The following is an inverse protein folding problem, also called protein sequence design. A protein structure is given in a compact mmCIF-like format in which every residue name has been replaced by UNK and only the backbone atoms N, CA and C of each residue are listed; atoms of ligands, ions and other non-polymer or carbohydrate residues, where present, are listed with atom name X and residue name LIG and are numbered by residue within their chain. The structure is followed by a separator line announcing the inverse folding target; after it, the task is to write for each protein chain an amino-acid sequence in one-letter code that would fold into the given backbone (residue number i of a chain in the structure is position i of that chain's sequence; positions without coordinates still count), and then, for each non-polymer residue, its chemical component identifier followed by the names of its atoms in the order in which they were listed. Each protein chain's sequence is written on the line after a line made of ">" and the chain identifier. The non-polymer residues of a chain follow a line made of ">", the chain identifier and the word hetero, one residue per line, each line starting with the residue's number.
data_IF_869308958855
#
_entry.id   IF_869308958855
#
_cell.length_a   1.000
_cell.length_b   1.000
_cell.length_c   1.000
_cell.angle_alpha   90.00
_cell.angle_beta   90.00
_cell.angle_gamma   90.00
#
_symmetry.space_group_name_H-M   'P 1'
#
loop_
_entity.id
_entity.type
_entity.pdbx_description
1 polymer ?
#
# COMPACT_ATOMS: atom_id res chain seq x y z
N UNK A 1 4.36 5.98 11.98
CA UNK A 1 4.74 4.79 11.24
C UNK A 1 5.52 6.33 10.52
N UNK A 2 5.94 7.36 10.46
CA UNK A 2 6.49 8.10 9.66
C UNK A 2 7.92 7.42 9.54
N UNK A 3 8.49 7.21 10.54
CA UNK A 3 9.65 6.96 10.64
C UNK A 3 10.04 5.52 10.14
N UNK A 4 9.14 4.56 10.18
CA UNK A 4 9.00 3.49 9.34
C UNK A 4 8.99 3.97 7.69
N UNK A 5 8.14 4.98 6.77
CA UNK A 5 8.48 5.40 6.01
C UNK A 5 9.10 6.07 5.36
N UNK A 6 10.24 6.91 6.23
CA UNK A 6 11.27 7.72 6.14
C UNK A 6 12.35 6.38 6.24
N UNK A 7 12.32 5.33 6.47
CA UNK A 7 13.60 4.68 6.15
C UNK A 7 13.45 3.95 5.18
N UNK A 8 12.09 3.02 4.13
CA UNK A 8 11.69 2.93 3.29
C UNK A 8 12.53 3.64 2.42
N UNK A 9 11.65 5.13 2.41
CA UNK A 9 12.46 5.97 1.66
C UNK A 9 13.54 6.04 1.69
N UNK A 10 14.30 6.28 2.20
CA UNK A 10 15.94 6.15 2.46
C UNK A 10 16.89 4.98 2.05
N UNK A 11 16.15 4.20 1.92
CA UNK A 11 17.10 3.11 1.50
C UNK A 11 16.19 2.45 0.18
N UNK A 12 15.61 3.67 -0.61
CA UNK A 12 15.27 3.32 -1.66
C UNK A 12 14.06 2.07 -2.55
N UNK A 13 13.46 1.80 -1.31
CA UNK A 13 12.24 1.15 -1.20
C UNK A 13 11.50 1.29 -2.42
N UNK A 14 10.38 0.97 -3.27
CA UNK A 14 9.19 0.79 -4.12
C UNK A 14 7.89 0.81 -3.18
N UNK A 15 7.74 1.13 -3.06
CA UNK A 15 5.96 0.64 -2.77
C UNK A 15 5.16 2.00 -3.48
N UNK A 16 3.89 1.84 -2.73
CA UNK A 16 2.32 2.82 -2.89
C UNK A 16 1.65 2.59 -1.83
N UNK A 17 1.14 3.47 -1.05
CA UNK A 17 0.27 3.31 -0.02
C UNK A 17 -1.35 2.61 -1.13
N UNK A 18 -2.07 1.86 -0.44
CA UNK A 18 -3.10 1.70 -0.97
C UNK A 18 -4.53 1.49 0.13
N UNK A 19 -5.55 1.35 -0.48
CA UNK A 19 -6.77 0.61 0.81
C UNK A 19 -6.71 2.17 1.71
N UNK A 20 -7.19 1.66 2.85
CA UNK A 20 -7.93 2.61 4.03
C UNK A 20 -6.72 4.15 4.30
N UNK A 21 -5.48 3.82 3.81
CA UNK A 21 -4.48 4.94 4.49
C UNK A 21 -4.87 6.36 3.32
N UNK A 22 -4.84 5.29 1.43
CA UNK A 22 -5.55 5.96 0.53
C UNK A 22 -6.46 6.44 0.51
N UNK A 23 -7.42 6.06 1.25
CA UNK A 23 -8.74 6.98 1.01
C UNK A 23 -9.15 8.03 1.93
N UNK A 24 -7.98 8.23 3.56
CA UNK A 24 -7.86 9.24 4.32
C UNK A 24 -7.32 10.28 3.90
N UNK A 25 -6.11 10.00 2.72
CA UNK A 25 -5.33 11.17 2.19
C UNK A 25 -6.25 11.40 0.76
N UNK A 26 -7.28 10.70 0.21
CA UNK A 26 -7.97 11.71 -0.31
C UNK A 26 -9.24 12.19 0.20
N UNK A 27 -9.50 12.24 1.49
CA UNK A 27 -9.91 12.81 2.17
C UNK A 27 -11.38 12.35 3.00
N UNK A 28 -11.56 10.80 2.59
CA UNK A 28 -12.76 10.36 3.55
C UNK A 28 -12.36 10.22 5.02
N UNK A 29 -13.09 10.31 5.72
CA UNK A 29 -13.07 10.64 7.64
C UNK A 29 -13.67 8.77 7.59
N UNK A 30 -12.53 8.47 7.69
CA UNK A 30 -12.98 6.97 8.02
C UNK A 30 -11.84 6.67 8.88
N UNK A 31 -11.91 5.70 10.50
CA UNK A 31 -10.81 5.13 10.75
C UNK A 31 -9.74 4.01 10.80
N UNK A 32 -8.80 3.68 10.10
CA UNK A 32 -8.09 2.70 10.31
C UNK A 32 -6.91 2.83 11.07
N UNK A 33 -6.34 1.18 10.85
CA UNK A 33 -5.32 1.53 12.14
C UNK A 33 -3.86 1.07 11.23
N UNK A 34 -4.73 0.30 9.99
CA UNK A 34 -3.58 -0.61 8.85
C UNK A 34 -2.79 0.14 7.37
N UNK A 35 -1.81 -0.40 7.15
CA UNK A 35 -1.00 0.67 6.41
C UNK A 35 -1.10 -1.02 5.30
N UNK A 36 -1.51 0.22 4.33
CA UNK A 36 -1.09 -1.31 3.09
C UNK A 36 -0.19 -0.74 1.96
N UNK A 37 0.49 -1.42 2.19
CA UNK A 37 1.49 -1.01 0.73
C UNK A 37 1.63 -2.27 -0.88
N UNK A 38 1.42 -1.42 -1.66
CA UNK A 38 1.73 -2.52 -2.88
C UNK A 38 3.22 -2.85 -3.08
N UNK A 39 3.90 -3.14 -3.44
CA UNK A 39 5.16 -3.65 -3.48
C UNK A 39 5.47 -4.51 -4.66
N UNK A 40 6.28 -4.00 -6.07
CA UNK A 40 6.34 -4.62 -7.15
C UNK A 40 6.87 -6.61 -6.37
N UNK A 41 6.23 -7.39 -7.04
CA UNK A 41 6.00 -8.79 -6.56
C UNK A 41 7.52 -9.34 -7.16
N UNK A 42 7.92 -9.43 -8.47
CA UNK A 42 9.72 -9.58 -9.11
C UNK A 42 10.61 -9.31 -8.68
N UNK A 43 10.65 -7.90 -7.94
CA UNK A 43 11.88 -7.10 -7.64
C UNK A 43 12.59 -7.82 -6.22
N UNK A 44 13.54 -8.34 -6.46
CA UNK A 44 14.10 -9.20 -5.24
C UNK A 44 15.02 -8.19 -4.68
N UNK A 45 15.51 -7.31 -5.31
CA UNK A 45 16.67 -6.25 -4.78
C UNK A 45 15.38 -5.24 -4.10
N UNK A 46 14.27 -4.86 -4.58
CA UNK A 46 13.43 -4.27 -3.50
C UNK A 46 12.63 -5.28 -2.12
N UNK A 47 13.36 -6.43 -1.96
CA UNK A 47 12.90 -7.01 -1.26
C UNK A 47 13.72 -7.23 -0.33
N UNK A 48 14.78 -7.01 -0.87
CA UNK A 48 16.33 -7.17 0.11
C UNK A 48 16.59 -5.41 0.73
N UNK A 49 16.26 -4.54 0.01
CA UNK A 49 16.25 -3.34 0.50
C UNK A 49 15.17 -3.13 1.57
N UNK A 50 13.63 -3.67 1.44
CA UNK A 50 12.64 -3.77 2.36
C UNK A 50 12.72 -4.46 3.52
N UNK A 51 13.72 -5.47 3.55
CA UNK A 51 13.70 -6.54 4.88
C UNK A 51 14.95 -6.02 5.35
N UNK A 52 15.44 -5.31 5.10
CA UNK A 52 17.05 -4.56 5.45
C UNK A 52 16.68 -3.54 6.50
N UNK A 53 16.06 -2.15 5.94
CA UNK A 53 15.58 -1.34 6.21
C UNK A 53 14.79 -1.17 7.61
N UNK A 54 13.70 -2.55 7.48
CA UNK A 54 12.86 -2.71 8.87
C UNK A 54 12.99 -3.96 9.59
N UNK A 55 14.71 -4.50 9.60
CA UNK A 55 15.04 -5.59 10.25
C UNK A 55 15.21 -5.25 11.61
N UNK A 56 14.51 -4.53 12.35
CA UNK A 56 14.23 -3.93 13.89
C UNK A 56 12.81 -3.90 14.01
N UNK A 57 11.94 -3.90 12.97
CA UNK A 57 10.52 -3.86 13.27
C UNK A 57 9.95 -5.19 12.63
N UNK A 58 10.44 -5.82 11.73
CA UNK A 58 9.29 -7.13 11.25
C UNK A 58 10.25 -8.17 11.91
N UNK A 59 9.54 -9.37 12.78
CA UNK A 59 9.49 -10.31 13.24
C UNK A 59 10.18 -11.69 11.98
N UNK A 60 9.60 -11.23 10.99
CA UNK A 60 10.27 -12.52 9.49
C UNK A 60 10.39 -11.62 8.05
N UNK A 61 11.18 -12.24 7.67
CA UNK A 61 11.06 -11.23 6.63
C UNK A 61 9.94 -11.27 5.42
N UNK A 62 10.06 -10.39 4.46
CA UNK A 62 8.51 -10.04 3.54
C UNK A 62 9.04 -11.37 2.38
N UNK A 63 8.27 -11.75 1.48
CA UNK A 63 8.37 -12.56 0.59
C UNK A 63 7.87 -12.73 -0.05
N UNK A 64 7.99 -13.02 -1.60
CA UNK A 64 7.61 -13.25 -2.70
C UNK A 64 6.61 -14.36 -2.48
N UNK A 65 5.84 -14.19 -1.69
CA UNK A 65 5.02 -15.81 -1.62
C UNK A 65 4.08 -16.07 -2.90
N UNK A 66 3.29 -15.23 -3.22
CA UNK A 66 2.35 -15.32 -4.17
C UNK A 66 2.03 -14.54 -5.27
N UNK A 67 3.77 -14.58 -5.56
CA UNK A 67 4.12 -13.69 -7.08
C UNK A 67 3.44 -14.21 -7.97
N UNK A 68 3.81 -15.76 -7.84
CA UNK A 68 3.73 -16.45 -9.46
C UNK A 68 1.92 -16.73 -9.00
N UNK A 69 0.99 -16.99 -8.03
CA UNK A 69 -0.03 -17.76 -8.00
C UNK A 69 -1.51 -16.28 -8.40
N UNK A 70 -1.01 -15.41 -7.58
CA UNK A 70 -1.74 -14.16 -8.17
C UNK A 70 -3.14 -14.25 -6.99
N UNK A 71 -2.91 -14.92 -5.49
CA UNK A 71 -4.18 -15.27 -4.78
C UNK A 71 -4.40 -14.10 -3.99
N UNK A 72 -3.64 -13.11 -4.08
CA UNK A 72 -3.96 -11.61 -3.27
C UNK A 72 -3.32 -12.05 -1.64
N UNK A 73 -2.17 -12.89 -1.35
CA UNK A 73 -1.45 -13.04 -0.54
C UNK A 73 -1.26 -11.77 0.65
N UNK A 74 -1.57 -11.19 1.68
CA UNK A 74 -0.91 -10.70 2.19
C UNK A 74 -0.57 -10.72 3.59
N UNK A 75 0.79 -9.99 3.92
CA UNK A 75 1.85 -10.63 4.33
C UNK A 75 1.79 -9.32 5.97
N UNK A 76 1.22 -9.87 7.04
CA UNK A 76 0.61 -8.43 7.98
C UNK A 76 1.98 -8.38 8.96
N UNK A 77 2.23 -7.10 9.65
CA UNK A 77 3.42 -7.57 10.58
C UNK A 77 2.82 -6.41 11.46
N UNK A 78 3.10 -6.72 12.39
CA UNK A 78 2.33 -5.80 14.02
C UNK A 78 4.03 -5.22 14.28
N UNK A 79 3.94 -3.65 14.23
CA UNK A 79 4.80 -2.50 14.38
C UNK A 79 5.12 -1.69 15.17
N UNK A 80 5.95 -1.09 15.42
CA UNK A 80 5.92 0.41 16.33
C UNK A 80 5.19 1.06 16.03
N UNK A 81 4.62 1.45 14.77
CA UNK A 81 4.39 2.81 13.92
C UNK A 81 2.69 2.10 13.76
N UNK A 82 2.26 0.76 13.85
CA UNK A 82 1.03 0.24 13.36
C UNK A 82 1.54 -0.65 12.80
N UNK A 83 0.04 -1.52 12.28
CA UNK A 83 -0.23 -2.68 11.61
C UNK A 83 0.14 -2.20 9.66
N UNK A 84 1.27 -3.15 9.39
CA UNK A 84 2.06 -3.09 8.21
C UNK A 84 1.41 -4.34 7.31
N UNK A 85 0.75 -4.12 6.10
CA UNK A 85 0.78 -5.15 5.23
C UNK A 85 0.82 -4.92 3.56
N UNK A 86 1.35 -6.19 3.46
CA UNK A 86 2.79 -5.77 1.92
C UNK A 86 1.68 -6.38 1.79
N UNK A 87 1.13 -5.87 -0.02
CA UNK A 87 0.75 -6.65 -0.92
C UNK A 87 1.33 -6.71 -2.10
N UNK A 88 0.98 -8.04 -2.62
CA UNK A 88 1.98 -8.09 -4.23
C UNK A 88 1.03 -8.24 -5.23
N UNK A 89 -0.29 -8.56 -5.41
CA UNK A 89 -1.13 -8.57 -6.59
C UNK A 89 -2.83 -8.55 -5.63
N UNK A 90 -2.38 -7.09 -5.44
CA UNK A 90 -4.30 -6.15 -4.64
C UNK A 90 -5.19 -6.45 -6.31
N UNK A 91 -6.18 -6.95 -5.96
CA UNK A 91 -7.30 -6.96 -6.83
C UNK A 91 -7.49 -5.64 -7.29
N UNK A 92 -8.08 -5.48 -8.92
CA UNK A 92 -8.42 -4.42 -9.02
C UNK A 92 -7.79 -3.53 -9.64
N UNK A 93 -6.10 -3.56 -9.85
CA UNK A 93 -5.02 -3.21 -9.94
C UNK A 93 -4.16 -3.96 -10.71
N UNK A 94 -3.67 -2.79 -11.89
CA UNK A 94 -2.98 -3.15 -12.99
C UNK A 94 -1.12 -3.81 -12.24
N UNK A 95 -0.31 -3.92 -12.89
CA UNK A 95 0.58 -4.24 -12.52
C UNK A 95 1.36 -3.01 -11.63
N UNK A 96 2.60 -3.36 -10.86
CA UNK A 96 3.14 -2.35 -9.76
C UNK A 96 3.93 -1.01 -10.59
N UNK A 97 3.89 -1.42 -11.89
CA UNK A 97 5.25 -0.35 -12.38
C UNK A 97 4.24 0.45 -12.99
N UNK A 98 2.90 0.55 -13.40
CA UNK A 98 1.75 1.07 -14.05
C UNK A 98 1.40 1.67 -12.53
N UNK A 99 0.74 1.13 -11.85
CA UNK A 99 0.18 1.74 -10.59
C UNK A 99 1.56 3.17 -9.88
N UNK A 100 2.45 2.33 -9.95
CA UNK A 100 3.51 3.53 -9.60
C UNK A 100 3.99 4.89 -10.75
N UNK A 101 3.70 4.69 -11.68
CA UNK A 101 4.22 5.53 -13.30
C UNK A 101 2.89 6.23 -12.77
N UNK A 102 1.41 6.27 -11.90
CA UNK A 102 0.12 6.71 -11.78
C UNK A 102 0.23 7.46 -10.70
N UNK A 103 1.05 7.18 -9.36
CA UNK A 103 0.68 7.44 -7.81
C UNK A 103 0.96 8.86 -7.80
N UNK A 104 0.57 9.32 -6.65
CA UNK A 104 0.40 10.92 -6.17
C UNK A 104 1.48 11.09 -4.92
N UNK A 105 2.30 11.82 -5.23
CA UNK A 105 3.22 12.05 -4.38
C UNK A 105 2.21 13.08 -3.06
N UNK A 106 2.16 12.77 -1.33
CA UNK A 106 1.82 13.43 -0.73
C UNK A 106 2.75 13.49 0.64
N UNK A 107 3.02 14.68 1.04
CA UNK A 107 3.48 14.86 3.09
C UNK A 107 2.63 14.00 3.73
N UNK A 108 3.46 12.92 4.21
CA UNK A 108 2.80 12.61 5.60
C UNK A 108 3.99 12.74 6.77
N UNK A 109 3.39 14.13 7.60
CA UNK A 109 4.29 13.45 8.69
C UNK A 109 5.63 14.51 8.69
N UNK A 110 6.02 15.29 7.54
CA UNK A 110 7.55 15.42 6.87
C UNK A 110 7.85 14.22 5.82
N UNK A 111 6.85 13.30 5.59
CA UNK A 111 7.24 12.09 4.85
C UNK A 111 7.22 12.61 3.60
N UNK A 112 7.57 12.40 2.34
CA UNK A 112 6.76 12.31 0.82
C UNK A 112 6.46 10.60 0.38
N UNK A 113 5.33 10.20 0.48
CA UNK A 113 4.94 9.14 0.43
C UNK A 113 4.16 9.23 -1.06
N UNK A 114 4.09 7.69 -1.50
CA UNK A 114 3.37 8.05 -2.87
C UNK A 114 2.34 6.90 -2.20
N UNK A 115 0.42 7.55 -2.65
CA UNK A 115 0.06 7.04 -2.89
C UNK A 115 -0.94 6.56 -3.98
N UNK A 116 -1.64 5.87 -3.98
CA UNK A 116 -2.56 5.57 -5.14
C UNK A 116 -3.35 6.30 -5.66
N UNK A 117 -3.16 6.71 -7.38
CA UNK A 117 -4.60 7.58 -7.89
C UNK A 117 -5.88 7.59 -7.50
N UNK A 118 -6.74 8.83 -7.87
CA UNK A 118 -8.60 8.21 -7.67
C UNK A 118 -8.57 7.47 -9.02
N UNK A 119 -7.73 7.04 -10.14
CA UNK A 119 -8.53 6.25 -10.95
C UNK A 119 -8.43 4.75 -10.15
N UNK A 120 -7.48 4.76 -9.51
CA UNK A 120 -6.68 3.06 -9.28
C UNK A 120 -7.59 2.91 -8.02
N UNK A 121 -7.68 3.48 -6.80
CA UNK A 121 -8.68 3.64 -5.88
C UNK A 121 -10.14 3.28 -6.36
N UNK A 122 -10.89 3.63 -6.76
CA UNK A 122 -11.90 3.53 -7.90
C UNK A 122 -12.09 1.77 -8.00
N UNK A 123 -10.93 1.73 -8.85
CA UNK A 123 -10.78 0.27 -9.41
C UNK A 123 -10.81 -0.99 -8.46
N UNK A 124 -10.01 -0.45 -7.45
CA UNK A 124 -9.33 -1.53 -6.73
C UNK A 124 -10.87 -1.56 -5.75
N UNK A 125 -11.35 -1.02 -5.64
CA UNK A 125 -12.75 -0.57 -4.31
C UNK A 125 -13.65 -1.56 -4.74
N UNK A 126 -13.83 -1.29 -6.53
CA UNK A 126 -15.20 -1.95 -7.38
C UNK A 126 -14.42 -3.81 -7.15
N UNK A 127 -13.58 -4.17 -7.43
CA UNK A 127 -12.81 -5.56 -7.64
C UNK A 127 -13.55 -6.18 -6.81
N UNK A 128 -13.27 -5.89 -5.38
CA UNK A 128 -13.79 -6.01 -3.87
C UNK A 128 -15.31 -5.96 -3.76
N UNK A 129 -16.26 -5.10 -3.66
CA UNK A 129 -17.15 -4.92 -3.43
C UNK A 129 -18.06 -5.53 -1.97
N UNK A 130 -16.98 -5.11 -1.13
CA UNK A 130 -17.80 -5.31 -0.18
C UNK A 130 -18.86 -4.50 0.56
N UNK A 131 -19.53 -4.48 1.30
CA UNK A 131 -20.26 -3.61 2.13
C UNK A 131 -19.94 -2.32 2.54
N UNK A 132 -18.81 -2.59 2.97
CA UNK A 132 -18.15 -1.60 3.83
C UNK A 132 -17.25 -0.39 2.85
N UNK A 133 -17.49 -0.96 1.55
CA UNK A 133 -16.48 -0.33 0.02
C UNK A 133 -17.59 0.53 -0.36
N UNK A 134 -18.66 -0.42 -0.52
CA UNK A 134 -20.07 0.70 -1.01
C UNK A 134 -20.45 2.32 -0.53
N UNK A 135 -19.55 2.72 0.25
CA UNK A 135 -19.47 4.16 1.09
C UNK A 135 -18.19 4.85 0.35
N UNK A 136 -17.33 3.77 0.62
CA UNK A 136 -15.71 4.38 -0.24
C UNK A 136 -16.04 4.55 -1.56
N UNK A 137 -16.63 4.05 -2.15
CA UNK A 137 -16.80 4.24 -4.34
C UNK A 137 -17.87 5.36 -4.34
N UNK A 138 -19.02 5.56 -3.64
CA UNK A 138 -19.78 6.64 -3.47
C UNK A 138 -19.23 7.45 -3.06
N UNK A 139 -18.11 7.56 -2.34
CA UNK A 139 -17.43 8.88 -1.80
C UNK A 139 -16.47 9.07 -2.99
N UNK A 140 -15.41 8.30 -3.63
CA UNK A 140 -14.65 8.57 -4.95
C UNK A 140 -15.55 9.22 -5.90
N UNK A 141 -16.73 8.12 -6.22
CA UNK A 141 -17.22 8.97 -7.24
C UNK A 141 -17.59 10.08 -7.45
N UNK A 142 -18.08 10.79 -6.49
CA UNK A 142 -18.46 12.18 -6.17
C UNK A 142 -17.57 13.08 -6.22
N UNK A 143 -16.34 12.31 -5.64
CA UNK A 143 -15.00 13.01 -5.67
C UNK A 143 -14.63 13.66 -6.99
N UNK A 144 -14.63 12.33 -7.84
CA UNK A 144 -14.23 12.00 -9.35
C UNK A 144 -15.37 13.35 -9.96
#
# INVERSE_FOLDING_TARGET
>A
MEELLKKLNDAGVRYVVIGGQAMLQEGMPRFTLDWDLFIPPFDQANFDKLNAALADELDMSVEPLDAQTGDGFVQTFQTSGGILQFHLSPPGLPKFSTVEARAVVHDFHGVPVKYLCLDDLVSSKLAVERDKDSDDILFLTIKK
#
